data_IF_220697381667
#
_entry.id   IF_220697381667
#
_cell.length_a   1.000
_cell.length_b   1.000
_cell.length_c   1.000
_cell.angle_alpha   90.00
_cell.angle_beta   90.00
_cell.angle_gamma   90.00
#
_symmetry.space_group_name_H-M   'P 1'
#
loop_
_entity.id
_entity.type
_entity.pdbx_description
1 polymer ?
#
# COMPACT_ATOMS: atom_id res chain seq x y z
N UNK A 1 -88.52 13.88 -14.39
CA UNK A 1 -88.27 14.12 -15.36
C UNK A 1 -86.81 14.67 -15.75
N UNK A 2 -86.00 13.71 -16.82
CA UNK A 2 -84.62 14.12 -17.31
C UNK A 2 -84.22 14.95 -16.77
N UNK A 3 -82.75 14.71 -16.71
CA UNK A 3 -81.04 15.02 -17.11
C UNK A 3 -79.76 14.02 -16.59
N UNK A 4 -79.14 13.29 -17.37
CA UNK A 4 -77.64 13.07 -17.36
C UNK A 4 -77.24 14.51 -17.71
N UNK A 5 -75.92 14.23 -17.90
CA UNK A 5 -74.84 13.36 -17.50
C UNK A 5 -73.65 14.38 -17.23
N UNK A 6 -72.82 13.51 -16.21
CA UNK A 6 -71.27 13.79 -17.16
C UNK A 6 -70.28 13.02 -16.36
N UNK A 7 -69.38 12.53 -16.71
CA UNK A 7 -68.20 11.59 -16.59
C UNK A 7 -66.78 12.31 -16.98
N UNK A 8 -65.87 11.84 -16.67
CA UNK A 8 -64.32 12.38 -15.75
C UNK A 8 -63.74 10.98 -14.72
N UNK A 9 -63.74 10.18 -15.76
CA UNK A 9 -62.67 9.10 -15.33
C UNK A 9 -61.03 10.10 -15.32
N UNK A 10 -60.38 10.94 -14.63
CA UNK A 10 -59.01 10.83 -14.78
C UNK A 10 -57.93 9.61 -13.92
N UNK A 11 -57.40 8.85 -14.38
CA UNK A 11 -56.47 7.85 -14.69
C UNK A 11 -55.82 9.12 -13.35
N UNK A 12 -55.50 8.49 -12.13
CA UNK A 12 -53.97 8.89 -11.68
C UNK A 12 -52.95 8.76 -11.80
N UNK A 13 -52.06 9.20 -12.52
CA UNK A 13 -50.95 8.56 -13.29
C UNK A 13 -49.82 8.66 -12.26
N UNK A 14 -49.01 7.51 -11.99
CA UNK A 14 -47.87 6.91 -11.03
C UNK A 14 -46.76 8.35 -11.12
N UNK A 15 -46.40 8.54 -10.19
CA UNK A 15 -45.54 9.25 -9.52
C UNK A 15 -44.42 9.00 -10.41
N UNK A 16 -43.66 9.26 -11.51
CA UNK A 16 -41.93 9.21 -12.01
C UNK A 16 -40.96 10.04 -10.77
N UNK A 17 -40.57 9.08 -10.33
CA UNK A 17 -39.56 9.54 -9.59
C UNK A 17 -38.74 10.32 -11.04
N UNK A 18 -37.65 11.39 -10.41
CA UNK A 18 -36.78 12.24 -11.17
C UNK A 18 -35.30 11.23 -11.19
N UNK A 19 -35.54 10.72 -12.93
CA UNK A 19 -34.39 9.87 -13.48
C UNK A 19 -33.01 10.70 -12.30
N UNK A 20 -31.87 9.82 -12.09
CA UNK A 20 -31.25 10.35 -11.27
C UNK A 20 -30.23 10.71 -12.76
N UNK A 21 -29.92 11.55 -12.61
CA UNK A 21 -28.84 12.27 -13.35
C UNK A 21 -27.53 12.34 -12.78
N UNK A 22 -27.02 12.15 -13.39
CA UNK A 22 -25.17 11.17 -12.87
C UNK A 22 -24.61 11.88 -12.19
N UNK A 23 -24.28 11.81 -11.06
CA UNK A 23 -23.19 12.40 -10.25
C UNK A 23 -22.07 12.27 -11.52
N UNK A 24 -21.58 13.59 -11.68
CA UNK A 24 -19.86 13.83 -12.00
C UNK A 24 -19.49 13.66 -10.74
N UNK A 25 -18.65 12.26 -10.64
CA UNK A 25 -17.83 12.21 -10.12
C UNK A 25 -16.65 13.17 -10.05
N UNK A 26 -16.56 14.55 -8.97
CA UNK A 26 -15.47 15.52 -9.26
C UNK A 26 -14.62 14.69 -8.71
N UNK A 27 -13.59 14.37 -9.32
CA UNK A 27 -12.03 14.03 -8.89
C UNK A 27 -11.44 14.98 -8.31
N UNK A 28 -11.37 15.07 -7.02
CA UNK A 28 -10.24 16.06 -6.28
C UNK A 28 -8.98 15.40 -6.60
N UNK A 29 -7.74 16.02 -7.14
CA UNK A 29 -6.47 15.34 -7.38
C UNK A 29 -6.06 15.09 -5.57
N UNK A 30 -5.91 14.19 -5.19
CA UNK A 30 -5.44 13.67 -4.22
C UNK A 30 -4.00 13.91 -3.77
N UNK A 31 -4.03 15.27 -3.02
CA UNK A 31 -2.99 16.52 -2.22
C UNK A 31 -1.63 15.58 -1.64
N UNK A 32 -2.45 14.88 -0.97
CA UNK A 32 -1.37 13.48 -0.31
C UNK A 32 -1.22 12.34 -0.42
N UNK A 33 0.03 12.09 -1.23
CA UNK A 33 -0.04 10.97 -1.48
C UNK A 33 1.88 10.44 -1.40
N UNK A 34 1.52 8.95 -0.58
CA UNK A 34 2.87 8.25 -0.05
C UNK A 34 3.72 7.59 -1.30
N UNK A 35 4.85 7.77 -1.17
CA UNK A 35 5.87 7.40 -2.46
C UNK A 35 6.78 6.22 -1.60
N UNK A 36 6.71 5.06 -1.84
CA UNK A 36 7.19 4.00 -0.81
C UNK A 36 8.50 2.84 -1.47
N UNK A 37 9.31 2.62 -1.07
CA UNK A 37 10.02 1.44 -1.51
C UNK A 37 10.56 0.30 -0.42
N UNK A 38 11.25 -0.43 -0.90
CA UNK A 38 11.87 -1.19 -0.25
C UNK A 38 13.22 -1.62 0.23
N UNK A 39 13.73 -1.53 1.37
CA UNK A 39 15.66 -1.27 1.83
C UNK A 39 15.54 -2.21 2.59
N UNK A 40 17.22 -2.55 2.91
CA UNK A 40 17.81 -3.33 3.75
C UNK A 40 17.31 -4.72 3.74
N UNK A 41 17.36 -4.80 2.07
CA UNK A 41 17.12 -6.74 1.39
C UNK A 41 18.31 -6.69 1.48
N UNK A 42 19.84 -6.60 1.68
CA UNK A 42 20.91 -7.45 1.76
C UNK A 42 20.50 -8.34 2.93
N UNK A 43 21.95 -9.03 3.10
CA UNK A 43 22.29 -9.87 3.73
C UNK A 43 23.64 -10.38 3.64
N UNK A 44 24.27 -10.28 4.85
CA UNK A 44 25.82 -10.52 5.43
C UNK A 44 26.60 -9.70 4.58
N UNK A 45 27.60 -10.21 3.31
CA UNK A 45 28.13 -9.79 2.44
C UNK A 45 27.28 -8.83 1.24
N UNK A 46 26.19 -9.60 0.88
CA UNK A 46 25.64 -9.20 -0.07
C UNK A 46 24.46 -7.92 0.34
N UNK A 47 25.16 -6.97 -0.62
CA UNK A 47 24.44 -5.55 -0.07
C UNK A 47 23.67 -5.19 -1.40
N UNK A 48 22.69 -4.48 -1.23
CA UNK A 48 21.95 -2.97 -1.90
C UNK A 48 22.43 -1.85 -2.02
N UNK A 49 23.45 -1.72 -3.39
CA UNK A 49 24.38 0.14 -2.56
C UNK A 49 23.34 0.96 -3.58
N UNK A 50 21.74 0.62 -3.94
CA UNK A 50 21.10 1.67 -4.58
C UNK A 50 19.57 2.30 -3.69
N UNK A 51 19.99 1.29 -2.55
CA UNK A 51 18.82 1.60 -1.81
C UNK A 51 18.74 3.12 -1.08
N UNK A 52 19.23 3.78 -0.64
CA UNK A 52 19.90 5.28 0.27
C UNK A 52 19.64 6.74 -1.49
N UNK A 53 19.84 5.98 -2.49
CA UNK A 53 19.69 6.93 -3.12
C UNK A 53 17.98 7.33 -3.63
N UNK A 54 17.43 6.39 -3.18
CA UNK A 54 15.53 6.58 -3.13
C UNK A 54 15.38 7.61 -1.72
N UNK A 55 16.11 7.80 -0.95
CA UNK A 55 15.38 8.47 0.42
C UNK A 55 14.89 9.96 0.40
N UNK A 56 15.85 10.63 -1.20
CA UNK A 56 15.17 12.21 -1.35
C UNK A 56 14.07 12.13 -1.79
N UNK A 57 13.79 11.02 -2.72
CA UNK A 57 12.48 10.79 -3.14
C UNK A 57 10.96 10.17 -2.88
N UNK A 58 11.59 9.57 -2.09
CA UNK A 58 10.18 8.63 -0.72
C UNK A 58 9.91 9.49 -0.09
N UNK A 59 9.02 9.27 0.59
CA UNK A 59 8.18 9.48 2.23
C UNK A 59 8.11 8.86 3.29
N UNK A 60 7.83 7.02 2.74
CA UNK A 60 8.16 5.65 3.32
C UNK A 60 9.20 4.88 2.95
N UNK A 61 9.76 3.88 3.54
CA UNK A 61 10.61 2.97 3.73
C UNK A 61 10.28 1.80 4.08
N UNK A 62 10.19 0.27 3.66
CA UNK A 62 10.01 -0.88 4.19
C UNK A 62 11.25 -1.72 4.39
N UNK A 63 11.57 -1.84 5.63
CA UNK A 63 12.96 -2.58 6.30
C UNK A 63 12.71 -3.59 6.00
N UNK A 64 13.49 -4.54 5.65
CA UNK A 64 13.24 -6.16 5.34
C UNK A 64 13.61 -6.80 7.51
N UNK A 65 12.98 -7.83 7.61
CA UNK A 65 12.82 -8.06 8.89
C UNK A 65 13.42 -9.40 9.21
N UNK A 66 14.74 -9.63 8.35
CA UNK A 66 15.43 -10.98 8.45
C UNK A 66 14.73 -12.18 8.07
N UNK A 67 13.54 -12.39 7.45
CA UNK A 67 13.17 -13.69 7.07
C UNK A 67 13.62 -13.72 5.59
N UNK A 68 13.40 -13.17 4.68
CA UNK A 68 13.60 -13.13 3.01
C UNK A 68 14.52 -12.19 3.01
N UNK A 69 15.32 -11.27 3.87
CA UNK A 69 16.33 -10.71 3.87
C UNK A 69 16.26 -9.79 5.22
N UNK A 70 17.65 -9.05 5.06
CA UNK A 70 17.17 -7.86 6.18
C UNK A 70 18.28 -8.34 7.67
N UNK A 71 19.39 -8.58 7.77
CA UNK A 71 20.54 -9.51 8.70
C UNK A 71 20.15 -7.94 9.50
N UNK A 72 20.33 -8.46 11.08
CA UNK A 72 20.37 -7.11 11.94
C UNK A 72 21.11 -6.05 11.97
N UNK A 73 22.70 -6.62 11.13
CA UNK A 73 23.23 -4.87 10.84
C UNK A 73 22.82 -4.25 9.61
N UNK A 74 22.42 -5.05 8.56
CA UNK A 74 21.92 -4.16 7.11
C UNK A 74 20.61 -3.44 7.75
N UNK A 75 19.97 -4.09 8.86
CA UNK A 75 18.50 -3.14 9.48
C UNK A 75 18.83 -2.12 10.12
N UNK A 76 19.78 -2.74 11.14
CA UNK A 76 20.27 -1.27 11.56
C UNK A 76 21.19 0.30 10.77
N UNK A 77 21.93 -0.31 9.93
CA UNK A 77 22.78 0.49 9.24
C UNK A 77 21.25 1.56 8.43
N UNK A 78 20.05 0.89 7.96
CA UNK A 78 18.64 1.71 7.22
C UNK A 78 18.41 2.55 7.86
N UNK A 79 18.28 2.11 9.37
CA UNK A 79 17.61 3.15 10.14
C UNK A 79 18.37 4.24 10.83
N UNK A 80 19.74 3.84 10.74
CA UNK A 80 20.60 5.17 10.98
C UNK A 80 20.51 6.01 9.76
N UNK A 81 20.54 5.51 8.18
CA UNK A 81 20.15 6.61 7.44
C UNK A 81 19.42 6.87 7.21
N UNK A 82 17.99 6.37 7.99
CA UNK A 82 16.51 6.54 7.64
C UNK A 82 16.19 7.64 8.44
N UNK A 83 16.92 8.32 9.69
CA UNK A 83 16.97 9.11 10.76
C UNK A 83 17.50 10.47 10.25
N UNK A 84 18.25 10.58 9.24
CA UNK A 84 18.57 11.86 8.71
C UNK A 84 17.36 12.10 7.45
N UNK A 85 16.28 11.88 7.09
CA UNK A 85 15.89 11.64 5.85
C UNK A 85 14.37 12.29 6.51
N UNK A 86 13.80 12.16 7.41
CA UNK A 86 12.46 12.33 8.21
C UNK A 86 11.49 11.63 7.13
N UNK A 87 11.64 9.94 6.97
CA UNK A 87 11.05 9.13 6.50
C UNK A 87 10.50 7.95 7.22
N UNK A 88 9.23 8.14 6.99
CA UNK A 88 8.39 6.82 7.22
C UNK A 88 8.83 5.49 7.55
N UNK A 89 8.66 4.88 8.93
CA UNK A 89 9.53 3.72 8.87
C UNK A 89 9.03 2.79 8.74
N UNK A 90 8.62 1.49 8.12
CA UNK A 90 7.94 0.32 8.21
C UNK A 90 8.62 -1.31 8.36
N UNK A 91 8.35 -2.18 8.78
CA UNK A 91 8.43 -3.12 8.45
C UNK A 91 8.01 -4.09 6.99
N UNK A 92 9.32 -4.67 5.89
CA UNK A 92 8.55 -5.65 5.14
C UNK A 92 8.91 -6.75 5.66
N UNK A 93 7.56 -7.63 5.63
CA UNK A 93 7.52 -8.92 6.40
C UNK A 93 7.03 -9.72 5.17
N UNK A 94 8.35 -10.97 5.01
CA UNK A 94 7.95 -12.03 4.14
C UNK A 94 7.97 -13.25 4.89
N UNK A 95 7.63 -14.44 3.91
CA UNK A 95 8.02 -15.46 3.95
C UNK A 95 9.76 -16.05 4.50
N UNK A 96 9.93 -16.92 5.67
CA UNK A 96 10.88 -17.17 5.78
C UNK A 96 11.85 -18.04 4.79
N UNK A 97 12.14 -17.29 3.60
CA UNK A 97 12.28 -17.86 2.35
C UNK A 97 13.33 -17.29 2.00
N UNK A 98 14.99 -17.49 2.50
CA UNK A 98 15.75 -16.31 2.35
C UNK A 98 16.37 -16.59 0.66
N UNK A 99 16.60 -17.83 0.61
CA UNK A 99 16.99 -18.59 -0.48
C UNK A 99 16.42 -18.43 -2.03
N UNK A 100 15.31 -17.81 -1.58
CA UNK A 100 13.80 -17.49 -2.78
C UNK A 100 14.08 -16.13 -2.48
N UNK A 101 14.32 -15.52 -1.90
CA UNK A 101 14.03 -13.93 -1.83
C UNK A 101 12.27 -13.56 -1.54
N UNK A 102 11.77 -14.66 -0.61
CA UNK A 102 10.38 -14.77 -0.02
C UNK A 102 9.51 -14.58 -1.42
N UNK A 103 10.19 -15.20 -2.94
CA UNK A 103 9.25 -15.14 -3.83
C UNK A 103 8.74 -15.92 -4.12
N UNK A 104 9.27 -17.29 -3.56
CA UNK A 104 8.25 -19.09 -3.91
C UNK A 104 6.85 -18.76 -2.88
N UNK A 105 5.65 -19.79 -3.79
CA UNK A 105 5.01 -19.94 -2.57
C UNK A 105 4.94 -20.70 -1.56
N UNK A 106 4.31 -20.29 -0.50
CA UNK A 106 4.41 -21.47 1.03
C UNK A 106 3.00 -21.59 1.53
N UNK A 107 2.48 -22.16 2.08
CA UNK A 107 1.32 -22.43 2.78
C UNK A 107 1.67 -22.98 4.32
N UNK A 108 1.01 -21.71 4.55
CA UNK A 108 1.48 -21.59 6.37
C UNK A 108 0.29 -21.85 7.15
N UNK A 109 0.03 -22.62 7.94
CA UNK A 109 -1.05 -22.56 8.78
C UNK A 109 -1.07 -20.89 9.37
N UNK A 110 -2.26 -20.93 10.34
CA UNK A 110 -2.93 -19.14 11.06
C UNK A 110 -2.01 -19.42 11.82
N UNK A 111 -1.73 -20.24 12.76
CA UNK A 111 -0.17 -19.59 14.02
C UNK A 111 0.90 -20.00 13.42
N UNK A 112 1.53 -20.33 12.41
CA UNK A 112 2.76 -20.22 11.81
C UNK A 112 2.82 -18.72 11.47
N UNK A 113 1.70 -18.58 10.51
CA UNK A 113 1.92 -17.09 9.70
C UNK A 113 1.62 -16.28 10.99
N UNK A 114 1.03 -16.07 11.73
CA UNK A 114 0.24 -15.07 12.51
C UNK A 114 1.71 -15.02 13.55
N UNK A 115 2.69 -16.01 14.44
CA UNK A 115 3.84 -16.19 14.77
C UNK A 115 4.77 -15.52 14.09
N UNK A 116 5.29 -15.36 12.71
CA UNK A 116 5.83 -15.87 11.72
C UNK A 116 6.32 -13.66 10.94
N UNK A 117 4.98 -13.15 11.47
CA UNK A 117 4.28 -11.73 11.22
C UNK A 117 4.94 -11.17 12.69
N UNK A 118 4.43 -11.83 13.70
CA UNK A 118 5.12 -11.38 14.90
C UNK A 118 5.96 -11.15 15.00
N UNK A 119 6.95 -12.20 14.67
CA UNK A 119 8.44 -12.35 14.95
C UNK A 119 9.37 -11.43 14.15
N UNK A 120 8.98 -11.22 12.83
CA UNK A 120 9.48 -10.30 11.90
C UNK A 120 8.78 -8.70 12.62
N UNK A 121 7.84 -8.07 12.86
CA UNK A 121 7.24 -6.99 13.78
C UNK A 121 8.36 -6.79 14.67
N UNK A 122 8.69 -7.72 15.78
CA UNK A 122 9.56 -7.58 17.35
C UNK A 122 11.01 -7.48 16.56
N UNK A 123 11.50 -8.71 16.02
CA UNK A 123 12.63 -8.31 15.55
C UNK A 123 12.79 -6.56 14.87
N UNK A 124 12.24 -6.17 14.02
CA UNK A 124 12.30 -4.95 13.90
C UNK A 124 12.24 -3.69 14.95
N UNK A 125 11.10 -3.70 15.52
CA UNK A 125 11.01 -3.03 16.55
C UNK A 125 11.47 -2.88 17.64
N UNK A 126 12.90 -3.81 17.98
CA UNK A 126 13.91 -3.56 19.26
C UNK A 126 14.51 -3.14 18.13
N UNK A 127 15.10 -3.12 17.21
CA UNK A 127 16.15 -2.13 16.75
C UNK A 127 15.27 -0.72 16.49
N UNK A 128 14.63 -0.23 16.27
CA UNK A 128 14.00 1.27 16.35
C UNK A 128 14.14 1.78 17.63
N UNK A 129 13.23 0.66 18.50
CA UNK A 129 13.10 1.16 20.10
C UNK A 129 14.58 1.83 20.43
N UNK A 130 15.29 0.81 20.34
CA UNK A 130 16.89 1.32 21.25
C UNK A 130 17.09 2.95 20.34
N UNK A 131 16.56 3.49 19.61
CA UNK A 131 16.79 4.78 18.41
C UNK A 131 15.71 5.79 19.07
N UNK A 132 14.77 5.43 19.91
CA UNK A 132 13.66 6.24 19.91
C UNK A 132 12.88 6.21 18.79
N UNK A 133 12.26 5.38 17.93
CA UNK A 133 11.69 5.39 16.65
C UNK A 133 10.91 4.18 16.55
N UNK A 134 9.83 3.98 15.80
CA UNK A 134 8.76 3.30 15.64
C UNK A 134 8.34 2.65 14.62
N UNK A 135 7.41 1.46 14.28
CA UNK A 135 6.91 0.67 13.03
C UNK A 135 5.90 2.32 12.71
N UNK A 136 5.59 1.90 11.79
CA UNK A 136 4.59 3.39 11.27
C UNK A 136 3.71 2.47 10.67
N UNK A 137 4.07 2.02 9.92
CA UNK A 137 3.18 0.61 8.71
C UNK A 137 4.17 -0.31 8.55
N UNK A 138 3.05 -1.62 7.98
CA UNK A 138 3.84 -3.04 7.91
C UNK A 138 3.28 -3.20 6.11
N UNK A 139 4.51 -3.81 5.32
CA UNK A 139 3.97 -3.88 4.37
C UNK A 139 4.32 -5.77 3.92
N UNK A 140 3.59 -6.42 3.04
CA UNK A 140 4.09 -7.28 2.64
C UNK A 140 5.41 -7.74 1.72
N UNK A 141 5.82 -8.38 1.16
CA UNK A 141 7.18 -9.04 0.47
C UNK A 141 6.47 -10.19 -0.36
N UNK A 142 7.27 -10.46 -1.53
CA UNK A 142 7.06 -11.52 -2.23
C UNK A 142 5.91 -11.98 -2.41
N UNK A 143 6.26 -13.40 -1.93
CA UNK A 143 4.90 -14.27 -2.54
C UNK A 143 3.86 -14.02 -1.08
N UNK A 144 4.40 -13.30 -0.10
CA UNK A 144 3.18 -13.17 0.69
C UNK A 144 2.13 -11.88 0.52
N UNK A 145 2.82 -10.91 -0.53
CA UNK A 145 2.39 -9.93 -0.87
C UNK A 145 1.72 -10.22 -1.90
N UNK A 146 1.22 -11.08 -2.52
CA UNK A 146 0.64 -11.49 -3.85
C UNK A 146 -0.72 -12.57 -2.49
N UNK A 147 -0.21 -13.31 -2.04
CA UNK A 147 -1.19 -14.34 -1.03
C UNK A 147 -2.53 -13.22 -0.34
N UNK A 148 -1.60 -11.98 0.03
CA UNK A 148 -2.43 -11.01 0.74
C UNK A 148 -3.56 -10.40 -0.17
N UNK A 149 -3.65 -10.20 -1.39
CA UNK A 149 -4.51 -9.79 -1.88
C UNK A 149 -5.65 -10.80 -3.03
N UNK A 150 -4.91 -12.04 -3.04
CA UNK A 150 -5.94 -13.07 -3.34
C UNK A 150 -6.71 -13.32 -2.21
N UNK A 151 -6.52 -13.60 -1.16
CA UNK A 151 -6.95 -14.92 -0.27
C UNK A 151 -7.06 -14.40 0.76
N UNK A 152 -8.30 -14.35 1.11
CA UNK A 152 -9.00 -13.33 2.70
C UNK A 152 -8.69 -13.56 3.58
N UNK A 153 -8.24 -15.16 3.90
CA UNK A 153 -7.91 -15.58 5.17
C UNK A 153 -6.24 -15.56 5.46
N UNK A 154 -5.30 -15.25 4.28
CA UNK A 154 -4.25 -14.97 5.07
C UNK A 154 -4.28 -13.28 5.14
N UNK A 155 -4.83 -12.44 4.46
CA UNK A 155 -5.02 -10.80 4.44
C UNK A 155 -5.60 -11.06 5.96
N UNK A 156 -6.90 -11.23 6.27
CA UNK A 156 -7.41 -11.66 8.13
C UNK A 156 -5.90 -11.85 9.11
N UNK A 157 -5.86 -13.07 9.03
CA UNK A 157 -4.19 -13.55 9.58
C UNK A 157 -3.30 -12.64 9.84
N UNK A 158 -2.81 -11.75 8.48
CA UNK A 158 -1.72 -11.02 8.87
C UNK A 158 -2.92 -9.61 9.45
N UNK A 159 -3.37 -8.99 9.36
CA UNK A 159 -4.03 -7.99 9.85
C UNK A 159 -4.80 -8.29 11.04
N UNK A 160 -4.71 -9.24 11.70
CA UNK A 160 -4.98 -9.41 13.18
C UNK A 160 -3.56 -9.82 14.10
N UNK A 161 -2.57 -10.64 12.99
CA UNK A 161 -1.13 -10.04 13.62
C UNK A 161 -0.69 -8.70 13.96
N UNK A 162 -0.45 -8.37 13.05
CA UNK A 162 -0.52 -6.63 13.14
C UNK A 162 -1.40 -5.84 13.71
N UNK A 163 -2.46 -5.99 14.25
CA UNK A 163 -3.14 -5.25 15.29
C UNK A 163 -3.20 -5.72 16.61
N UNK A 164 -2.51 -7.25 16.60
CA UNK A 164 -2.43 -7.58 17.94
C UNK A 164 -1.17 -6.68 18.69
N UNK A 165 -0.10 -6.62 17.57
CA UNK A 165 1.73 -5.63 17.47
C UNK A 165 1.05 -4.24 17.95
N UNK A 166 0.43 -4.05 16.94
CA UNK A 166 -0.31 -1.98 17.67
C UNK A 166 -1.27 -1.90 16.70
N UNK A 167 -2.55 -1.27 17.33
CA UNK A 167 -3.69 -1.13 16.38
C UNK A 167 -3.38 0.02 15.42
N UNK A 168 -2.46 1.35 15.63
CA UNK A 168 -2.03 2.07 15.25
C UNK A 168 -1.28 1.87 13.78
N UNK A 169 -0.99 0.30 13.97
CA UNK A 169 -0.14 0.78 12.49
C UNK A 169 -0.96 0.65 11.64
N UNK A 170 -0.28 0.64 9.98
CA UNK A 170 -1.21 0.56 8.84
C UNK A 170 -0.43 -0.42 8.23
N UNK A 171 -2.01 -1.60 7.84
CA UNK A 171 -1.26 -2.29 6.65
C UNK A 171 -1.39 -2.27 5.63
N UNK A 172 -0.08 -2.13 4.85
CA UNK A 172 -0.38 -1.76 3.11
C UNK A 172 0.00 -2.75 2.44
N UNK A 173 -1.00 -2.78 1.43
CA UNK A 173 -1.78 -4.34 0.39
C UNK A 173 -1.96 -3.69 -1.08
N UNK A 174 -1.95 -4.34 -1.93
CA UNK A 174 -2.31 -4.14 -3.17
C UNK A 174 -3.96 -3.20 -2.88
N UNK A 175 -4.17 -2.06 -3.35
CA UNK A 175 -5.43 -1.59 -3.34
C UNK A 175 -6.78 -2.78 -3.95
N UNK A 176 -7.10 -2.97 -3.11
CA UNK A 176 -8.50 -3.73 -3.18
C UNK A 176 -9.21 -4.01 -2.26
N UNK A 177 -10.73 -4.73 -2.09
CA UNK A 177 -11.37 -5.31 -1.15
C UNK A 177 -11.08 -6.17 -0.28
N UNK A 178 -10.23 -7.61 -0.31
CA UNK A 178 -9.25 -8.07 0.31
C UNK A 178 -9.03 -7.85 1.01
N UNK A 179 -8.09 -6.51 1.35
CA UNK A 179 -6.82 -5.52 2.04
C UNK A 179 -8.12 -4.71 2.86
N UNK A 180 -8.69 -4.17 2.26
CA UNK A 180 -9.97 -3.32 2.87
C UNK A 180 -10.77 -4.36 4.17
N UNK A 181 -11.52 -5.15 3.88
CA UNK A 181 -12.37 -6.44 4.49
C UNK A 181 -11.27 -6.69 5.65
N UNK A 182 -10.38 -7.28 5.22
CA UNK A 182 -8.94 -7.58 6.65
C UNK A 182 -8.75 -6.49 7.36
N UNK A 183 -8.26 -5.36 6.93
CA UNK A 183 -8.23 -4.49 7.51
C UNK A 183 -8.94 -3.98 8.64
N UNK A 184 -10.10 -4.01 8.18
CA UNK A 184 -11.77 -3.17 8.93
C UNK A 184 -11.83 -4.44 10.10
N UNK A 185 -12.00 -5.81 9.72
CA UNK A 185 -12.58 -6.72 10.60
C UNK A 185 -11.11 -6.75 11.21
N UNK A 186 -9.92 -6.88 11.26
CA UNK A 186 -9.20 -6.51 12.65
C UNK A 186 -8.87 -4.71 13.36
N UNK A 187 -9.54 -4.42 12.59
CA UNK A 187 -9.78 -3.03 13.31
C UNK A 187 -8.18 -1.72 13.16
N UNK A 188 -7.86 -1.83 12.05
CA UNK A 188 -6.45 -1.44 11.90
C UNK A 188 -6.47 -0.51 10.38
N UNK A 189 -5.70 0.09 10.00
CA UNK A 189 -6.00 1.15 8.53
C UNK A 189 -5.29 0.06 7.72
N UNK A 190 -5.95 0.12 6.93
CA UNK A 190 -5.59 -0.23 5.13
C UNK A 190 -4.56 1.08 4.79
N UNK A 191 -3.54 0.66 4.18
CA UNK A 191 -2.83 1.55 3.10
C UNK A 191 -2.82 0.71 1.95
N UNK A 192 -4.10 1.36 0.99
CA UNK A 192 -4.02 1.00 -0.53
C UNK A 192 -2.51 1.40 -1.46
N UNK A 193 -2.05 0.63 -1.49
CA UNK A 193 -1.10 0.63 -2.71
C UNK A 193 -1.09 0.26 -4.05
N UNK A 194 -0.26 1.31 -5.02
CA UNK A 194 -0.28 0.61 -6.53
C UNK A 194 1.09 0.98 -6.65
N UNK A 195 1.10 -0.07 -7.61
CA UNK A 195 2.56 -0.51 -8.28
C UNK A 195 2.87 -0.05 -9.87
N UNK A 196 3.35 1.30 -10.01
CA UNK A 196 2.83 1.65 -11.31
C UNK A 196 3.97 0.67 -12.77
N UNK A 197 5.05 0.45 -11.91
CA UNK A 197 5.89 -0.51 -13.19
C UNK A 197 5.50 -1.21 -13.15
N UNK A 198 4.14 -1.98 -12.58
CA UNK A 198 3.15 -3.50 -12.73
C UNK A 198 2.12 -3.11 -14.13
N UNK A 199 1.73 -4.13 -14.31
CA UNK A 199 0.21 -3.85 -15.41
C UNK A 199 -0.77 -4.86 -14.14
N UNK A 200 -2.69 -4.64 -14.56
CA UNK A 200 -3.34 -4.86 -14.26
C UNK A 200 -3.89 -5.77 -15.33
N UNK A 201 -4.81 -6.48 -14.56
CA UNK A 201 -6.03 -7.07 -14.80
C UNK A 201 -7.34 -6.13 -14.23
N UNK A 202 -8.66 -6.74 -15.21
CA UNK A 202 -9.75 -5.73 -14.94
C UNK A 202 -10.20 -6.10 -13.81
N UNK A 203 -10.06 -6.73 -12.90
CA UNK A 203 -10.34 -6.77 -11.22
C UNK A 203 -9.03 -6.49 -10.70
N UNK A 204 -8.12 -5.45 -10.54
CA UNK A 204 -7.10 -4.74 -10.11
C UNK A 204 -6.46 -5.82 -9.78
N UNK A 205 -5.91 -6.79 -10.13
CA UNK A 205 -4.75 -7.55 -9.60
C UNK A 205 -3.93 -7.55 -9.92
N UNK A 206 -2.79 -7.60 -10.24
CA UNK A 206 -1.23 -7.79 -10.75
C UNK A 206 -1.55 -8.81 -11.30
N UNK A 207 -0.63 -8.73 -12.76
CA UNK A 207 -0.27 -9.74 -13.98
C UNK A 207 0.65 -10.48 -13.70
N UNK A 208 1.10 -12.00 -13.74
CA UNK A 208 1.84 -12.30 -13.03
C UNK A 208 2.96 -12.21 -13.63
N UNK A 209 3.36 -12.20 -14.83
CA UNK A 209 4.72 -11.78 -16.02
C UNK A 209 4.37 -10.23 -16.81
N UNK A 210 3.60 -9.18 -15.62
CA UNK A 210 4.13 -8.11 -15.61
C UNK A 210 5.29 -7.78 -15.47
N UNK A 211 5.63 -6.89 -16.47
CA UNK A 211 7.23 -6.27 -16.08
C UNK A 211 7.48 -6.03 -14.62
N UNK A 212 8.61 -6.16 -14.06
CA UNK A 212 9.10 -6.03 -13.14
C UNK A 212 10.41 -5.76 -12.46
N UNK A 213 10.86 -5.99 -11.64
CA UNK A 213 12.61 -5.82 -10.75
C UNK A 213 13.39 -5.66 -12.31
N UNK A 214 12.85 -6.47 -13.30
CA UNK A 214 14.35 -7.40 -14.02
C UNK A 214 14.04 -7.08 -15.13
N UNK A 215 13.16 -5.94 -15.50
CA UNK A 215 12.87 -5.57 -17.45
C UNK A 215 13.82 -4.31 -17.65
N UNK A 216 14.54 -4.56 -18.87
CA UNK A 216 15.74 -3.47 -19.38
C UNK A 216 15.17 -1.89 -19.39
N UNK A 217 13.94 -2.36 -19.18
CA UNK A 217 13.06 -0.69 -20.13
C UNK A 217 11.98 -0.56 -18.88
N UNK A 218 11.78 -0.31 -17.34
CA UNK A 218 11.04 -0.41 -16.54
C UNK A 218 10.32 0.91 -16.72
N UNK A 219 10.83 2.17 -16.73
CA UNK A 219 10.69 3.57 -17.28
C UNK A 219 9.68 3.08 -18.46
N UNK A 220 9.55 2.42 -19.13
CA UNK A 220 8.92 2.31 -20.42
C UNK A 220 7.04 2.16 -19.90
N UNK A 221 6.39 3.36 -20.06
CA UNK A 221 4.94 3.70 -19.60
C UNK A 221 4.97 3.87 -18.39
N UNK A 222 5.83 3.50 -17.42
CA UNK A 222 5.37 3.35 -15.64
C UNK A 222 5.03 4.84 -15.49
N UNK A 223 6.43 6.03 -16.09
CA UNK A 223 5.96 7.16 -15.53
C UNK A 223 4.41 7.64 -16.17
N UNK A 224 4.14 7.22 -17.13
CA UNK A 224 2.60 7.33 -17.88
C UNK A 224 1.52 7.32 -17.30
N UNK A 225 1.79 5.77 -16.44
CA UNK A 225 0.67 5.45 -15.69
C UNK A 225 0.79 6.20 -14.35
N UNK A 226 1.76 6.04 -13.68
CA UNK A 226 1.77 7.13 -12.37
C UNK A 226 1.13 8.36 -12.89
N UNK A 227 0.99 9.31 -13.71
CA UNK A 227 1.04 10.63 -14.47
C UNK A 227 -0.87 10.65 -14.57
N UNK A 228 -1.09 9.46 -15.11
CA UNK A 228 -2.64 9.07 -14.96
C UNK A 228 -3.13 8.53 -14.13
N UNK A 229 -2.65 7.85 -13.22
CA UNK A 229 -3.21 7.34 -12.00
C UNK A 229 -2.67 8.74 -10.90
N UNK A 230 -2.23 9.87 -10.59
CA UNK A 230 -2.20 11.20 -9.71
C UNK A 230 -3.14 11.83 -10.56
N UNK A 231 -3.62 11.79 -11.65
CA UNK A 231 -4.49 12.79 -12.47
C UNK A 231 -5.52 12.41 -12.28
N UNK A 232 -6.30 10.84 -12.13
CA UNK A 232 -7.52 10.34 -12.62
C UNK A 232 -8.17 9.57 -11.50
N UNK A 233 -6.57 8.68 -10.60
CA UNK A 233 -7.36 7.87 -9.68
C UNK A 233 -7.04 6.41 -10.35
N UNK A 234 -6.98 6.55 -11.56
CA UNK A 234 -7.58 5.14 -12.16
C UNK A 234 -6.23 4.61 -13.04
N UNK A 235 -6.37 3.26 -13.31
CA UNK A 235 -5.41 2.46 -13.76
C UNK A 235 -5.63 1.68 -14.91
N UNK A 236 -4.68 1.79 -16.32
CA UNK A 236 -5.18 1.05 -17.58
C UNK A 236 -4.74 -0.97 -17.28
N UNK A 237 -5.99 -1.47 -17.52
CA UNK A 237 -5.75 -2.73 -17.57
C UNK A 237 -5.05 -3.08 -18.85
N UNK A 238 -4.85 -4.92 -19.13
CA UNK A 238 -4.24 -4.91 -19.71
C UNK A 238 -5.16 -5.38 -21.33
N UNK A 239 -6.61 -5.21 -20.53
CA UNK A 239 -7.41 -4.94 -22.38
C UNK A 239 -7.78 -3.31 -22.52
N UNK A 240 -6.83 -2.74 -22.29
CA UNK A 240 -6.86 -1.23 -22.17
C UNK A 240 -8.65 -0.47 -21.78
N UNK A 241 -9.18 -1.54 -20.54
CA UNK A 241 -10.09 -1.26 -19.68
C UNK A 241 -9.49 -0.36 -18.80
N UNK A 242 -10.12 0.94 -18.01
CA UNK A 242 -9.66 1.75 -16.76
C UNK A 242 -10.54 1.40 -15.89
N UNK A 243 -9.92 0.98 -14.80
CA UNK A 243 -10.73 0.81 -13.28
C UNK A 243 -10.12 1.73 -12.00
N UNK A 244 -11.31 2.40 -11.74
CA UNK A 244 -10.81 3.11 -10.13
C UNK A 244 -10.63 2.64 -9.04
N UNK A 245 -9.31 3.21 -8.66
CA UNK A 245 -8.37 2.78 -7.48
C UNK A 245 -8.56 3.39 -6.08
N UNK A 246 -8.61 2.97 -4.71
CA UNK A 246 -8.19 3.63 -3.86
C UNK A 246 -6.45 3.76 -4.11
N UNK A 247 -6.05 4.61 -3.79
CA UNK A 247 -4.65 4.49 -3.81
C UNK A 247 -4.25 6.24 -2.21
N UNK A 248 -3.38 5.42 -1.60
CA UNK A 248 -2.69 6.01 -0.57
C UNK A 248 -1.04 6.17 -0.63
N UNK A 249 -0.68 5.10 -1.35
CA UNK A 249 0.78 5.15 -1.61
C UNK A 249 1.39 4.16 -2.66
N UNK A 250 1.74 4.98 -3.87
CA UNK A 250 2.98 4.84 -5.33
C UNK A 250 4.36 3.65 -4.49
N UNK A 251 4.71 2.61 -5.05
CA UNK A 251 5.59 1.62 -4.61
C UNK A 251 6.41 1.60 -5.73
N UNK A 252 7.90 2.19 -5.24
CA UNK A 252 8.48 2.28 -6.81
C UNK A 252 9.73 1.08 -6.35
N UNK A 253 10.79 0.69 -7.20
CA UNK A 253 11.56 -0.66 -7.38
C UNK A 253 12.59 0.45 -6.46
N UNK A 254 13.75 -0.46 -5.83
CA UNK A 254 14.75 0.09 -5.11
C UNK A 254 16.32 -0.82 -5.93
N UNK A 255 16.19 -1.10 -6.62
CA UNK A 255 17.21 -2.21 -7.19
C UNK A 255 18.02 -1.84 -8.02
N UNK A 256 17.37 -0.83 -8.85
CA UNK A 256 18.32 -0.32 -9.90
C UNK A 256 18.56 1.05 -10.22
N UNK A 257 19.27 1.58 -11.05
CA UNK A 257 18.91 3.28 -10.88
C UNK A 257 17.50 3.84 -11.96
N UNK A 258 16.99 2.53 -13.05
CA UNK A 258 15.69 3.23 -13.12
C UNK A 258 14.91 3.63 -11.95
N UNK A 259 14.64 2.49 -11.20
CA UNK A 259 13.89 2.89 -9.45
C UNK A 259 14.08 4.12 -9.46
N UNK A 260 15.31 4.75 -9.00
CA UNK A 260 15.89 6.18 -8.36
C UNK A 260 15.37 6.81 -9.51
N UNK A 261 15.17 6.31 -11.12
CA UNK A 261 14.58 7.72 -11.84
C UNK A 261 13.27 8.25 -11.87
N UNK A 262 12.67 6.35 -11.68
CA UNK A 262 10.99 6.46 -12.13
C UNK A 262 10.55 7.35 -10.50
N UNK A 263 11.38 7.14 -8.91
CA UNK A 263 11.32 8.06 -7.95
C UNK A 263 10.77 9.49 -8.04
N UNK A 264 12.19 9.40 -8.54
CA UNK A 264 12.34 11.61 -9.00
C UNK A 264 11.50 12.14 -10.12
N UNK A 265 10.93 11.41 -10.68
CA UNK A 265 9.63 11.58 -11.81
C UNK A 265 8.17 11.63 -11.04
N UNK A 266 7.90 10.43 -10.13
CA UNK A 266 7.05 10.63 -9.24
C UNK A 266 6.69 11.56 -8.02
N UNK A 267 7.69 12.06 -7.52
CA UNK A 267 7.70 12.75 -6.62
C UNK A 267 7.86 14.27 -7.06
N UNK A 268 8.22 14.40 -8.11
CA UNK A 268 8.15 15.48 -9.39
C UNK A 268 6.50 15.59 -9.51
N UNK A 269 6.00 15.23 -9.70
CA UNK A 269 4.39 14.73 -9.87
C UNK A 269 3.74 14.99 -8.86
N UNK A 270 4.08 15.12 -7.76
CA UNK A 270 2.99 15.33 -6.25
C UNK A 270 3.54 16.04 -5.27
N UNK A 271 2.66 17.23 -5.39
CA UNK A 271 2.56 18.52 -4.81
C UNK A 271 3.79 18.72 -3.45
N UNK A 272 2.67 18.41 -2.71
CA UNK A 272 2.47 17.90 -1.33
C UNK A 272 2.94 16.21 -0.77
N UNK A 273 4.06 15.60 -1.25
CA UNK A 273 4.07 14.20 -0.92
C UNK A 273 3.50 13.77 1.14
N UNK A 274 2.81 13.10 1.05
CA UNK A 274 3.37 12.33 2.65
C UNK A 274 3.25 11.01 2.77
N UNK A 275 3.83 10.63 4.21
CA UNK A 275 4.29 9.49 4.41
C UNK A 275 2.40 9.17 5.06
N UNK A 276 2.43 7.63 4.75
CA UNK A 276 1.65 6.63 5.14
C UNK A 276 1.61 7.13 7.17
N UNK A 277 0.61 8.60 7.59
CA UNK A 277 0.32 8.70 8.65
C UNK A 277 -0.33 7.71 9.96
N UNK A 278 -0.16 7.92 11.28
CA UNK A 278 -1.11 7.38 12.21
C UNK A 278 -1.25 8.73 12.58
N UNK A 279 -2.20 9.44 12.06
CA UNK A 279 -3.48 10.45 11.69
C UNK A 279 -3.59 10.45 13.46
N UNK A 280 -3.88 9.53 14.08
CA UNK A 280 -4.62 9.04 15.35
C UNK A 280 -3.70 9.05 16.32
N UNK A 281 -2.54 8.71 16.50
CA UNK A 281 -1.46 8.23 17.17
C UNK A 281 -0.64 9.72 17.25
N UNK A 282 -0.45 10.62 16.30
CA UNK A 282 0.55 11.42 16.46
C UNK A 282 -0.76 12.90 16.78
N UNK A 283 -1.86 12.88 16.54
CA UNK A 283 -3.15 13.18 17.51
C UNK A 283 -3.12 13.20 18.89
N UNK A 284 -2.83 11.73 19.33
CA UNK A 284 -3.06 10.85 20.56
C UNK A 284 -1.81 11.78 21.32
N UNK A 285 0.00 12.09 21.00
CA UNK A 285 0.48 12.17 21.62
C UNK A 285 0.71 14.00 21.44
N UNK A 286 0.18 14.76 20.26
CA UNK A 286 -0.16 16.01 20.37
C UNK A 286 -1.30 16.56 21.65
N UNK A 287 -2.40 15.68 22.19
CA UNK A 287 -2.93 15.90 23.07
C UNK A 287 -2.47 15.45 24.50
N UNK A 288 -1.76 14.91 25.27
CA UNK A 288 -0.95 14.15 25.64
C UNK A 288 0.19 15.13 26.53
N UNK A 289 0.97 15.64 25.47
CA UNK A 289 2.13 16.62 25.04
C UNK A 289 1.31 18.08 25.88
N UNK A 290 0.43 18.47 25.44
CA UNK A 290 -0.16 19.70 25.93
C UNK A 290 -0.78 19.69 27.07
N UNK A 291 -0.54 18.04 27.88
CA UNK A 291 -1.27 17.95 29.34
C UNK A 291 -0.06 17.84 30.46
N UNK A 292 1.76 18.62 29.54
CA UNK A 292 2.65 18.10 31.01
C UNK A 292 3.25 19.48 30.74
#
# INVERSE_FOLDING_TARGET
>A
MKRRPYNRNQHRRPHQRPSSRGRIDVFVQKKNLDINCNVGQGFGIYQNQHEEKLFPYVTSINIACGAHAGDPLTMARVIDLARNHNISIGALIGFDDRVGNGEREMYLGVEELRAMVLYQLGALHALLHSKGLEIRHVRTHGFLYKQLYTDILIAETVAKAVSEFSRWITLVGLSGSVLATACTNANIKAGHEVQVARRYRKDGTILPHSPGINVKNLLEGAADRARELIQTGRLTCEDNSKIRVNIDTIHVPSDNEQGIELARLIRAMIPEPKPLHMDKFDKYLASVSVLN
#
